data_IF_930916744827
#
_entry.id   IF_930916744827
#
_cell.length_a   1.000
_cell.length_b   1.000
_cell.length_c   1.000
_cell.angle_alpha   90.00
_cell.angle_beta   90.00
_cell.angle_gamma   90.00
#
_symmetry.space_group_name_H-M   'P 1'
#
loop_
_entity.id
_entity.type
_entity.pdbx_description
1 polymer ?
#
# COMPACT_ATOMS: atom_id res chain seq x y z
N UNK A 1 -3.76 23.96 -0.31
CA UNK A 1 -2.54 22.96 -0.70
C UNK A 1 -1.76 23.66 -1.80
N UNK A 2 -2.36 24.38 -2.51
CA UNK A 2 -1.60 24.91 -4.03
C UNK A 2 -0.25 25.88 -3.86
N UNK A 3 -0.39 26.42 -2.44
CA UNK A 3 0.77 27.37 -2.15
C UNK A 3 2.08 26.60 -1.98
N UNK A 4 1.54 25.70 -1.44
CA UNK A 4 2.98 24.36 -0.81
C UNK A 4 3.23 23.76 -1.88
N UNK A 5 2.32 23.52 -2.75
CA UNK A 5 2.80 22.73 -3.65
C UNK A 5 3.36 23.61 -5.00
N UNK A 6 3.49 25.10 -4.74
CA UNK A 6 3.87 26.05 -5.77
C UNK A 6 5.40 26.51 -5.35
N UNK A 7 5.44 26.52 -3.82
CA UNK A 7 7.14 26.51 -3.36
C UNK A 7 7.85 25.36 -3.78
N UNK A 8 7.43 24.39 -3.22
CA UNK A 8 7.88 23.12 -3.86
C UNK A 8 8.29 22.96 -5.42
N UNK A 9 7.45 23.57 -5.94
CA UNK A 9 7.90 23.86 -8.13
C UNK A 9 9.03 24.48 -7.93
N UNK A 10 9.03 25.77 -6.94
CA UNK A 10 9.88 26.91 -6.90
C UNK A 10 11.32 26.34 -6.88
N UNK A 11 11.37 25.52 -5.72
CA UNK A 11 12.41 24.66 -4.54
C UNK A 11 12.91 23.68 -6.03
N UNK A 12 12.35 22.68 -6.66
CA UNK A 12 12.71 21.58 -7.49
C UNK A 12 13.16 22.87 -8.93
N UNK A 13 12.62 23.95 -8.94
CA UNK A 13 13.34 24.38 -10.51
C UNK A 13 14.54 24.73 -9.73
N UNK A 14 14.95 25.56 -8.35
CA UNK A 14 16.44 26.07 -8.45
C UNK A 14 16.88 25.07 -8.28
N UNK A 15 16.65 23.68 -7.79
CA UNK A 15 17.45 22.48 -8.00
C UNK A 15 17.71 21.89 -9.75
N UNK A 16 16.95 22.27 -10.45
CA UNK A 16 16.95 21.74 -12.35
C UNK A 16 16.59 20.57 -12.32
N UNK A 17 15.41 20.29 -11.25
CA UNK A 17 14.68 19.26 -10.93
C UNK A 17 13.25 19.23 -11.91
N UNK A 18 12.83 18.40 -12.84
CA UNK A 18 11.41 18.84 -13.29
C UNK A 18 9.95 18.14 -12.94
N UNK A 19 10.68 17.19 -12.06
CA UNK A 19 9.40 15.90 -11.34
C UNK A 19 10.16 15.69 -10.27
N UNK A 20 9.06 15.76 -9.52
CA UNK A 20 9.16 15.44 -7.78
C UNK A 20 9.75 14.16 -7.78
N UNK A 21 9.16 12.91 -8.44
CA UNK A 21 9.67 12.04 -8.31
C UNK A 21 11.41 11.61 -8.25
N UNK A 22 12.25 12.60 -9.37
CA UNK A 22 13.32 12.30 -9.23
C UNK A 22 14.27 13.09 -8.15
N UNK A 23 13.55 14.23 -6.97
CA UNK A 23 14.19 13.87 -5.65
C UNK A 23 13.98 12.96 -4.58
N UNK A 24 13.24 11.87 -4.59
CA UNK A 24 12.85 11.23 -3.79
C UNK A 24 14.18 9.90 -3.59
N UNK A 25 14.40 10.12 -2.30
CA UNK A 25 16.30 9.49 -2.24
C UNK A 25 17.15 10.04 -2.46
N UNK A 26 17.31 11.36 -2.95
CA UNK A 26 18.55 12.33 -3.14
C UNK A 26 19.03 13.32 -1.98
N UNK A 27 19.49 12.05 -1.36
CA UNK A 27 19.94 12.57 -0.23
C UNK A 27 21.63 13.79 -0.65
N UNK A 28 22.23 13.43 -1.60
CA UNK A 28 23.35 13.97 -2.59
C UNK A 28 22.75 15.48 -3.01
N UNK A 29 21.64 16.33 -3.12
CA UNK A 29 21.21 17.17 -3.17
C UNK A 29 21.19 17.87 -1.70
N UNK A 30 21.45 16.96 -0.34
CA UNK A 30 21.26 18.03 0.54
C UNK A 30 22.91 18.29 1.53
N UNK A 31 22.92 19.71 1.95
CA UNK A 31 23.99 19.98 2.59
C UNK A 31 23.78 20.35 3.91
N UNK A 32 25.07 20.25 4.86
CA UNK A 32 24.39 20.76 6.01
C UNK A 32 25.17 22.01 5.81
N UNK A 33 24.45 23.48 6.88
CA UNK A 33 24.87 24.62 6.46
C UNK A 33 26.09 24.60 7.40
N UNK A 34 27.47 24.84 7.59
CA UNK A 34 28.39 25.13 7.83
C UNK A 34 28.31 26.93 8.45
N UNK A 35 27.83 26.21 10.06
CA UNK A 35 27.41 27.88 10.67
C UNK A 35 26.09 28.34 11.23
N UNK A 36 25.27 27.39 11.63
CA UNK A 36 24.73 27.68 12.85
C UNK A 36 25.65 27.84 13.69
N UNK A 37 26.23 28.75 14.21
CA UNK A 37 27.69 29.17 15.15
C UNK A 37 26.59 29.03 17.01
N UNK A 38 26.15 27.85 16.77
CA UNK A 38 25.41 27.43 18.20
C UNK A 38 25.77 26.43 18.64
N UNK A 39 26.68 26.29 19.92
CA UNK A 39 27.31 25.24 20.54
C UNK A 39 27.00 24.24 21.02
N UNK A 40 25.47 23.91 20.51
CA UNK A 40 24.56 22.20 20.80
C UNK A 40 24.71 21.74 19.39
N UNK A 41 25.17 22.68 18.64
CA UNK A 41 25.07 21.71 17.06
C UNK A 41 26.15 21.57 16.47
N UNK A 42 27.45 22.01 17.42
CA UNK A 42 28.73 21.33 17.21
C UNK A 42 28.47 19.25 17.85
N UNK A 43 29.52 18.63 16.96
CA UNK A 43 29.16 17.03 16.92
C UNK A 43 27.66 16.21 16.42
N UNK A 44 26.71 17.13 15.69
CA UNK A 44 25.54 16.21 15.20
C UNK A 44 26.77 15.88 13.51
N UNK A 45 26.46 14.55 14.01
CA UNK A 45 26.56 13.50 12.77
C UNK A 45 25.33 12.79 11.99
N UNK A 46 25.03 13.62 10.78
CA UNK A 46 24.19 13.48 10.11
C UNK A 46 24.55 12.50 9.10
N UNK A 47 25.76 11.61 9.26
CA UNK A 47 25.92 10.76 8.12
C UNK A 47 24.77 9.49 7.68
N UNK A 48 24.15 9.13 9.06
CA UNK A 48 22.63 8.35 9.25
C UNK A 48 21.61 8.40 8.63
N UNK A 49 21.61 9.58 8.40
CA UNK A 49 20.52 10.14 7.93
C UNK A 49 20.67 10.76 6.58
N UNK A 50 21.57 11.10 6.43
CA UNK A 50 22.21 11.14 4.60
C UNK A 50 22.61 10.09 3.53
N UNK A 51 22.85 9.14 4.63
CA UNK A 51 23.60 7.44 4.07
C UNK A 51 22.51 7.09 2.79
N UNK A 52 23.38 7.02 1.40
CA UNK A 52 22.52 6.45 0.24
C UNK A 52 23.14 5.38 0.51
N UNK A 53 22.65 3.99 0.39
CA UNK A 53 22.93 2.68 -0.33
C UNK A 53 23.92 2.42 -1.18
N UNK A 54 24.47 1.66 -2.09
CA UNK A 54 25.57 1.74 -2.93
C UNK A 54 24.21 1.19 -3.80
N UNK A 55 23.83 0.03 -3.82
CA UNK A 55 22.62 -0.39 -4.47
C UNK A 55 21.66 0.44 -5.00
N UNK A 56 21.32 2.21 -5.13
CA UNK A 56 20.60 2.61 -5.38
C UNK A 56 21.20 3.28 -6.63
N UNK A 57 22.07 2.79 -7.44
CA UNK A 57 22.47 2.58 -8.67
C UNK A 57 21.74 1.73 -9.63
N UNK A 58 21.48 0.52 -9.15
CA UNK A 58 20.58 -0.45 -9.92
C UNK A 58 19.08 -0.70 -9.24
N UNK A 59 18.48 -0.01 -8.30
CA UNK A 59 17.56 -0.53 -7.82
C UNK A 59 17.18 1.20 -7.41
N UNK A 60 15.89 1.21 -7.96
CA UNK A 60 15.10 2.68 -7.43
C UNK A 60 14.84 3.18 -6.33
N UNK A 61 15.79 4.57 -6.22
CA UNK A 61 15.64 4.72 -4.77
C UNK A 61 13.91 5.48 -3.95
N UNK A 62 13.12 4.93 -4.65
CA UNK A 62 11.87 5.02 -5.06
C UNK A 62 10.87 4.21 -4.97
N UNK A 63 9.91 4.14 -4.07
CA UNK A 63 8.38 3.24 -4.55
C UNK A 63 8.23 3.16 -5.97
N UNK A 64 8.36 2.08 -6.93
CA UNK A 64 8.25 2.23 -8.12
C UNK A 64 7.40 0.86 -8.48
N UNK A 65 7.61 -0.04 -7.80
CA UNK A 65 6.87 -1.50 -8.15
C UNK A 65 5.51 -1.41 -6.83
N UNK A 66 4.47 -2.45 -7.66
CA UNK A 66 3.37 -2.56 -6.48
C UNK A 66 3.83 -4.02 -5.71
N UNK A 67 2.89 -3.80 -4.97
CA UNK A 67 2.81 -5.17 -3.58
C UNK A 67 1.86 -6.25 -4.59
N UNK A 68 2.55 -7.41 -4.56
CA UNK A 68 1.77 -8.49 -4.97
C UNK A 68 1.56 -9.10 -3.84
N UNK A 69 0.18 -9.52 -3.37
CA UNK A 69 0.21 -10.05 -2.06
C UNK A 69 -0.19 -11.41 -2.92
N UNK A 70 0.05 -11.96 -3.98
CA UNK A 70 -0.74 -13.20 -4.63
C UNK A 70 -2.38 -13.60 -4.35
N UNK A 71 -2.97 -12.30 -3.82
CA UNK A 71 -4.58 -13.30 -3.84
C UNK A 71 -4.89 -13.30 -4.72
N UNK A 72 -4.51 -13.70 -6.38
CA UNK A 72 -5.41 -14.02 -7.22
C UNK A 72 -5.60 -15.60 -7.38
N UNK A 73 -4.48 -15.67 -6.08
CA UNK A 73 -4.46 -17.44 -5.98
C UNK A 73 -5.63 -17.72 -4.58
N UNK A 74 -6.14 -16.90 -4.21
CA UNK A 74 -7.11 -16.63 -2.68
C UNK A 74 -8.08 -17.84 -3.13
N UNK A 75 -8.38 -19.02 -2.28
CA UNK A 75 -9.20 -19.84 -2.27
C UNK A 75 -11.37 -18.98 -2.59
N UNK A 76 -10.83 -18.00 -2.12
CA UNK A 76 -11.96 -17.42 -2.08
C UNK A 76 -12.62 -16.89 -2.93
N UNK A 77 -11.52 -16.58 -4.01
CA UNK A 77 -12.59 -16.65 -5.49
C UNK A 77 -13.23 -17.54 -5.87
N UNK A 78 -13.19 -18.66 -5.94
CA UNK A 78 -14.47 -19.69 -5.81
C UNK A 78 -15.29 -19.68 -4.85
N UNK A 79 -14.78 -19.47 -3.50
CA UNK A 79 -16.36 -19.28 -2.51
C UNK A 79 -16.97 -17.79 -3.12
N UNK A 80 -16.45 -17.08 -4.07
CA UNK A 80 -17.44 -15.93 -4.26
C UNK A 80 -18.34 -16.23 -5.86
N UNK A 81 -17.69 -17.00 -6.30
CA UNK A 81 -18.43 -17.45 -8.01
C UNK A 81 -19.51 -18.43 -7.10
N UNK A 82 -19.58 -19.48 -6.12
CA UNK A 82 -20.59 -20.18 -5.77
C UNK A 82 -21.19 -20.02 -4.97
N UNK A 83 -20.83 -18.86 -3.76
CA UNK A 83 -22.02 -17.73 -3.24
C UNK A 83 -22.95 -16.48 -4.42
N UNK A 84 -22.61 -16.55 -5.27
CA UNK A 84 -22.91 -15.53 -6.12
C UNK A 84 -24.69 -15.14 -6.24
N UNK A 85 -25.49 -16.36 -5.74
CA UNK A 85 -27.04 -16.54 -5.89
C UNK A 85 -27.05 -15.75 -5.21
N UNK A 86 -26.38 -15.85 -3.94
CA UNK A 86 -26.97 -15.28 -2.01
C UNK A 86 -26.02 -13.96 -2.47
N UNK A 87 -25.19 -13.33 -2.43
CA UNK A 87 -24.76 -12.07 -3.28
C UNK A 87 -25.59 -11.09 -4.25
N UNK A 88 -26.13 -11.57 -4.39
CA UNK A 88 -27.02 -10.98 -5.89
C UNK A 88 -28.28 -11.25 -5.31
N UNK A 89 -29.30 -11.78 -5.30
CA UNK A 89 -30.45 -12.25 -5.32
C UNK A 89 -31.24 -12.20 -3.51
N UNK A 90 -30.02 -12.54 -2.77
CA UNK A 90 -29.99 -12.88 -1.34
C UNK A 90 -30.71 -14.28 -1.03
N UNK A 91 -30.22 -15.23 -2.12
CA UNK A 91 -30.92 -16.55 -1.55
C UNK A 91 -29.87 -17.30 -0.85
N UNK A 92 -30.66 -18.70 -0.30
CA UNK A 92 -29.91 -19.37 0.64
C UNK A 92 -28.65 -20.48 -0.47
N UNK A 93 -27.60 -20.13 -0.19
CA UNK A 93 -26.86 -21.04 -0.70
C UNK A 93 -25.90 -21.76 0.09
N UNK A 94 -25.29 -23.23 -0.40
CA UNK A 94 -25.31 -24.42 0.75
C UNK A 94 -24.26 -25.28 -0.42
N UNK A 95 -22.50 -25.27 0.38
CA UNK A 95 -22.09 -25.85 -0.75
C UNK A 95 -20.77 -26.41 0.19
N UNK A 96 -20.06 -27.21 -0.33
CA UNK A 96 -18.75 -27.79 0.79
C UNK A 96 -17.39 -27.50 -0.72
N UNK A 97 -16.54 -27.24 0.08
CA UNK A 97 -15.57 -26.78 -0.21
C UNK A 97 -14.02 -27.38 0.83
N UNK A 98 -13.33 -27.85 -0.04
CA UNK A 98 -11.82 -28.49 0.51
C UNK A 98 -10.82 -27.67 0.98
N UNK A 99 -10.99 -27.37 2.10
CA UNK A 99 -10.06 -26.34 2.44
C UNK A 99 -8.70 -27.32 3.34
N UNK A 100 -7.11 -26.30 2.64
CA UNK A 100 -5.87 -27.09 3.15
C UNK A 100 -5.34 -25.50 3.65
N UNK A 101 -3.85 -26.08 4.58
CA UNK A 101 -3.99 -25.17 5.63
C UNK A 101 -2.92 -23.72 4.52
N UNK A 102 -2.26 -24.46 3.50
CA UNK A 102 -1.75 -23.19 2.36
C UNK A 102 -3.27 -21.99 2.16
N UNK A 103 -4.70 -22.69 2.37
CA UNK A 103 -5.84 -21.83 2.53
C UNK A 103 -5.71 -20.94 3.28
N UNK A 104 -5.39 -19.82 3.32
CA UNK A 104 -5.37 -18.75 4.62
C UNK A 104 -6.45 -17.93 4.37
N UNK A 105 -6.79 -17.10 5.38
CA UNK A 105 -8.00 -15.85 5.57
C UNK A 105 -9.32 -16.48 4.71
N UNK A 106 -9.81 -17.98 4.53
CA UNK A 106 -10.95 -18.02 3.70
C UNK A 106 -11.94 -17.68 4.46
N UNK A 107 -12.85 -17.26 3.10
CA UNK A 107 -14.25 -16.18 3.57
C UNK A 107 -13.53 -14.54 3.52
N UNK A 108 -12.36 -14.29 4.01
CA UNK A 108 -12.02 -12.74 3.94
C UNK A 108 -12.77 -11.61 2.87
N UNK A 109 -12.31 -12.64 1.60
CA UNK A 109 -12.43 -11.58 0.59
C UNK A 109 -14.33 -11.88 0.58
N UNK A 110 -14.53 -13.18 0.66
CA UNK A 110 -16.15 -13.14 0.43
C UNK A 110 -16.93 -12.20 1.59
N UNK A 111 -16.78 -12.39 2.88
CA UNK A 111 -17.22 -11.26 3.61
C UNK A 111 -16.87 -9.84 3.34
N UNK A 112 -15.96 -9.24 3.04
CA UNK A 112 -15.49 -7.85 2.40
C UNK A 112 -16.64 -7.76 0.60
N UNK A 113 -16.98 -8.55 0.32
CA UNK A 113 -17.63 -8.63 -0.90
C UNK A 113 -19.15 -8.91 -0.47
N UNK A 114 -19.99 -9.10 0.58
CA UNK A 114 -21.30 -9.11 0.93
C UNK A 114 -21.22 -7.89 1.71
N UNK A 115 -20.23 -7.39 2.65
CA UNK A 115 -19.81 -6.24 3.59
C UNK A 115 -20.07 -5.02 2.55
N UNK A 116 -19.41 -4.53 1.67
CA UNK A 116 -19.71 -4.09 0.02
C UNK A 116 -20.99 -3.69 -0.60
N UNK A 117 -21.63 -4.71 -0.61
CA UNK A 117 -22.63 -4.74 -0.95
C UNK A 117 -24.01 -4.42 -0.16
N UNK A 118 -24.26 -4.95 0.58
CA UNK A 118 -25.30 -5.02 1.41
C UNK A 118 -24.97 -4.19 2.88
N UNK A 119 -23.78 -3.79 3.19
CA UNK A 119 -23.23 -2.75 3.97
C UNK A 119 -23.51 -3.19 5.49
N UNK A 120 -23.75 -3.28 6.32
CA UNK A 120 -23.72 -3.80 8.03
C UNK A 120 -24.83 -4.61 7.94
N UNK A 121 -25.77 -4.70 7.64
CA UNK A 121 -27.28 -4.91 7.67
C UNK A 121 -27.13 -6.72 7.11
N UNK A 122 -26.07 -6.98 5.97
CA UNK A 122 -25.57 -7.84 5.41
C UNK A 122 -26.30 -8.80 4.54
N UNK A 123 -26.09 -10.28 4.74
CA UNK A 123 -27.18 -11.14 4.44
C UNK A 123 -28.13 -11.89 5.28
N UNK A 124 -28.80 -12.39 5.30
CA UNK A 124 -29.61 -13.18 6.38
C UNK A 124 -29.04 -14.53 6.69
N UNK A 125 -29.30 -14.27 7.89
CA UNK A 125 -28.51 -15.89 8.77
C UNK A 125 -29.09 -16.95 7.58
N UNK A 126 -27.59 -17.85 7.92
CA UNK A 126 -27.45 -18.90 6.87
C UNK A 126 -27.22 -18.63 5.53
N UNK A 127 -27.71 -17.45 4.85
CA UNK A 127 -27.76 -17.13 3.84
C UNK A 127 -26.84 -17.92 2.86
N UNK A 128 -25.63 -17.88 3.31
CA UNK A 128 -23.79 -18.77 2.85
C UNK A 128 -23.72 -19.67 3.63
N UNK A 129 -23.86 -20.84 3.97
CA UNK A 129 -23.41 -22.39 4.56
C UNK A 129 -22.39 -22.96 3.23
N UNK A 130 -21.15 -22.86 4.46
CA UNK A 130 -20.21 -23.41 3.49
C UNK A 130 -19.35 -24.39 4.55
N UNK A 131 -19.44 -25.87 3.74
CA UNK A 131 -19.00 -27.04 4.62
C UNK A 131 -17.08 -27.37 3.94
#
# INVERSE_FOLDING_TARGET
>A
FFFVAEEVREIMAQLGVAKFDDLIGRADLLDTRKGIEHWKAKGLDFSRVFYQPEECEDVAPRHVDVQDHGLERALDHVLIEKAKAAIENGEHVSFIQPVRNVNRTVGAMLSGVIAKKHGHDGLADDAVHIQ
#
